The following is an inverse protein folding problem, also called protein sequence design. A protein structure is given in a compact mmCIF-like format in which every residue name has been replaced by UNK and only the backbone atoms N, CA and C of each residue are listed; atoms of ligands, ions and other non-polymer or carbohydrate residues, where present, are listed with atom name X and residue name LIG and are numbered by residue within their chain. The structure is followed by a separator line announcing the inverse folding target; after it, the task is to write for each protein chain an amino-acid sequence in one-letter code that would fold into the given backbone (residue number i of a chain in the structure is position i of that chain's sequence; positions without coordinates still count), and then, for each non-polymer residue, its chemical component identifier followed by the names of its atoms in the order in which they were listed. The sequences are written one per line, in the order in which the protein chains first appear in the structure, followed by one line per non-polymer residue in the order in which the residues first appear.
data_IF_962347298858
#
_entry.id   IF_962347298858
#
_cell.length_a   1.000
_cell.length_b   1.000
_cell.length_c   1.000
_cell.angle_alpha   90.00
_cell.angle_beta   90.00
_cell.angle_gamma   90.00
#
_symmetry.space_group_name_H-M   'P 1'
#
loop_
_entity.id
_entity.type
_entity.pdbx_description
1 polymer ?
#
# COMPACT_ATOMS: atom_id res chain seq x y z
N UNK A 1 5.43 -0.24 -25.51
CA UNK A 1 6.52 0.28 -25.55
C UNK A 1 7.17 1.08 -24.13
N UNK A 2 6.87 1.97 -23.58
CA UNK A 2 7.02 2.82 -22.45
C UNK A 2 7.15 1.91 -21.50
N UNK A 3 6.03 1.30 -21.22
CA UNK A 3 6.05 0.20 -20.24
C UNK A 3 7.46 -0.79 -19.83
N UNK A 4 7.50 -1.62 -21.28
CA UNK A 4 9.10 -1.93 -21.37
C UNK A 4 10.60 -1.02 -21.18
N UNK A 5 10.41 -0.39 -21.18
CA UNK A 5 11.48 0.87 -21.48
C UNK A 5 12.00 1.36 -19.32
N UNK A 6 10.82 1.78 -19.25
CA UNK A 6 10.75 1.69 -17.90
C UNK A 6 11.32 0.28 -17.07
N UNK A 7 10.93 -0.88 -17.60
CA UNK A 7 11.24 -1.95 -16.63
C UNK A 7 12.46 -2.64 -16.81
N UNK A 8 13.49 -1.68 -18.35
CA UNK A 8 14.78 -1.94 -18.15
C UNK A 8 15.23 -1.00 -17.50
N UNK A 9 14.95 0.12 -17.28
CA UNK A 9 15.53 1.06 -17.01
C UNK A 9 15.68 1.15 -15.26
N UNK A 10 14.92 0.53 -14.46
CA UNK A 10 14.59 -0.28 -13.46
C UNK A 10 15.21 -1.14 -12.45
N UNK A 11 15.61 -2.14 -13.87
CA UNK A 11 15.97 -3.19 -13.76
C UNK A 11 17.29 -3.48 -13.09
N UNK A 12 17.27 -4.60 -11.56
CA UNK A 12 18.42 -4.75 -10.57
C UNK A 12 18.59 -5.91 -10.78
N UNK A 13 19.75 -6.33 -9.96
CA UNK A 13 20.45 -7.78 -10.03
C UNK A 13 19.14 -8.59 -8.48
N UNK A 14 18.34 -8.94 -9.03
CA UNK A 14 17.08 -10.42 -8.57
C UNK A 14 17.88 -10.91 -7.51
N UNK A 15 18.89 -11.36 -7.60
CA UNK A 15 19.75 -12.67 -6.60
C UNK A 15 20.39 -11.64 -5.80
N UNK A 16 21.35 -10.92 -5.88
CA UNK A 16 21.46 -9.76 -5.21
C UNK A 16 20.50 -9.29 -3.87
N UNK A 17 19.17 -8.94 -4.56
CA UNK A 17 18.39 -8.11 -3.77
C UNK A 17 17.62 -9.13 -2.92
N UNK A 18 17.25 -9.95 -3.64
CA UNK A 18 16.40 -11.04 -2.86
C UNK A 18 17.48 -11.42 -1.29
N UNK A 19 19.18 -12.03 -1.22
CA UNK A 19 19.68 -12.35 -0.47
C UNK A 19 19.93 -10.86 0.70
N UNK A 20 19.81 -9.57 -0.25
CA UNK A 20 19.72 -8.72 0.96
C UNK A 20 19.09 -8.04 1.47
N UNK A 21 17.53 -8.66 1.65
CA UNK A 21 16.83 -8.15 1.67
C UNK A 21 16.40 -9.28 2.94
N UNK A 22 16.24 -10.66 2.39
CA UNK A 22 16.24 -11.90 2.98
C UNK A 22 17.36 -11.99 4.51
N UNK A 23 18.49 -11.07 4.57
CA UNK A 23 19.47 -11.03 5.46
C UNK A 23 18.94 -9.96 6.17
N UNK A 24 18.63 -8.75 5.61
CA UNK A 24 17.85 -8.23 6.90
C UNK A 24 16.36 -8.29 7.41
N UNK A 25 15.72 -9.11 6.84
CA UNK A 25 14.50 -9.36 7.60
C UNK A 25 15.11 -10.37 8.87
N UNK A 26 15.86 -11.43 8.54
CA UNK A 26 16.17 -12.34 9.58
C UNK A 26 17.05 -11.88 10.57
N UNK A 27 17.84 -10.62 10.57
CA UNK A 27 18.67 -9.84 11.44
C UNK A 27 17.78 -8.80 12.07
N UNK A 28 16.91 -8.44 11.24
CA UNK A 28 15.71 -7.39 12.28
C UNK A 28 14.86 -8.60 13.24
N UNK A 29 14.20 -9.29 12.52
CA UNK A 29 13.21 -9.95 13.53
C UNK A 29 14.08 -10.67 14.43
N UNK A 30 15.58 -11.40 14.25
CA UNK A 30 16.08 -12.32 15.22
C UNK A 30 16.81 -11.69 16.25
N UNK A 31 17.51 -10.56 15.59
CA UNK A 31 18.78 -9.50 16.89
C UNK A 31 18.08 -8.58 17.09
N UNK A 32 17.57 -7.67 16.26
CA UNK A 32 17.01 -6.39 16.74
C UNK A 32 15.58 -6.10 17.55
N UNK A 33 14.64 -7.25 16.76
CA UNK A 33 12.99 -7.17 17.50
C UNK A 33 13.48 -8.19 18.51
N UNK A 34 14.17 -8.91 18.95
CA UNK A 34 13.96 -10.32 19.75
C UNK A 34 12.87 -11.14 19.27
N UNK A 35 12.24 -11.22 17.76
CA UNK A 35 10.95 -11.89 17.99
C UNK A 35 11.81 -13.11 17.04
N UNK A 36 10.38 -14.50 17.27
CA UNK A 36 10.65 -15.60 16.81
C UNK A 36 10.39 -15.75 14.82
N UNK A 37 9.49 -15.14 14.81
CA UNK A 37 8.96 -15.15 13.43
C UNK A 37 8.30 -13.30 13.01
N UNK A 38 7.55 -14.31 11.50
CA UNK A 38 6.81 -12.74 11.03
C UNK A 38 4.91 -12.94 10.75
N UNK A 39 4.41 -11.68 10.90
CA UNK A 39 3.28 -11.73 10.46
C UNK A 39 2.92 -10.94 9.63
N UNK A 40 2.32 -11.67 8.22
CA UNK A 40 2.07 -11.12 7.15
C UNK A 40 0.62 -11.18 6.48
N UNK A 41 -0.32 -9.79 6.71
CA UNK A 41 -1.41 -9.70 5.93
C UNK A 41 -1.26 -9.74 4.43
N UNK A 42 -2.13 -11.11 4.15
CA UNK A 42 -2.30 -11.79 3.01
C UNK A 42 -3.35 -10.83 2.21
N UNK A 43 -3.18 -10.11 1.27
CA UNK A 43 -4.47 -9.26 0.32
C UNK A 43 -4.93 -10.13 -0.93
N UNK A 44 -4.20 -10.65 -1.24
CA UNK A 44 -3.87 -11.46 -3.20
C UNK A 44 -3.34 -10.19 -3.97
N UNK A 45 -2.78 -9.33 -3.70
CA UNK A 45 -2.08 -8.62 -4.16
C UNK A 45 -0.73 -8.55 -4.56
N UNK A 46 0.16 -8.20 -5.09
CA UNK A 46 1.36 -8.48 -5.79
C UNK A 46 2.34 -7.67 -4.70
N UNK A 47 2.08 -6.78 -3.64
CA UNK A 47 3.18 -6.25 -2.79
C UNK A 47 2.77 -7.32 -1.42
N UNK A 48 1.92 -7.43 -0.77
CA UNK A 48 1.53 -8.79 0.25
C UNK A 48 2.20 -9.80 -0.35
N UNK A 49 1.94 -10.38 -1.11
CA UNK A 49 2.66 -11.87 -1.83
C UNK A 49 3.93 -11.58 -1.97
N UNK A 50 4.59 -10.77 -2.32
CA UNK A 50 5.90 -10.97 -2.43
C UNK A 50 6.63 -10.51 -1.21
N UNK A 51 5.83 -9.94 -0.23
CA UNK A 51 6.45 -9.85 1.35
C UNK A 51 6.35 -11.10 1.58
N UNK A 52 4.96 -11.93 1.60
CA UNK A 52 4.79 -13.37 2.45
C UNK A 52 6.07 -14.19 2.03
N UNK A 53 6.61 -14.07 0.63
CA UNK A 53 7.59 -14.77 -0.01
C UNK A 53 8.96 -14.54 0.44
N UNK A 54 9.45 -13.40 0.66
CA UNK A 54 10.18 -12.79 1.34
C UNK A 54 10.87 -13.38 2.49
N UNK A 55 9.64 -13.33 3.51
CA UNK A 55 9.60 -13.53 4.69
C UNK A 55 10.06 -15.32 4.84
N UNK A 56 9.30 -15.72 4.14
CA UNK A 56 9.32 -17.22 3.88
C UNK A 56 10.94 -17.69 3.55
N UNK A 57 11.81 -16.75 2.14
CA UNK A 57 12.91 -16.80 1.87
C UNK A 57 13.91 -16.59 3.37
N UNK A 58 13.36 -15.83 3.98
CA UNK A 58 13.97 -15.14 5.00
C UNK A 58 14.21 -16.05 6.60
N UNK A 59 12.90 -16.83 6.73
CA UNK A 59 12.73 -17.41 7.82
C UNK A 59 12.54 -19.01 8.06
N UNK A 60 12.29 -19.14 6.54
CA UNK A 60 11.32 -20.21 6.45
C UNK A 60 9.96 -20.28 6.52
N UNK A 61 9.16 -21.20 6.02
CA UNK A 61 8.07 -21.25 6.51
C UNK A 61 6.61 -21.51 7.65
N UNK A 62 7.67 -22.00 8.35
CA UNK A 62 7.16 -22.36 9.66
C UNK A 62 6.90 -21.12 10.56
N UNK A 63 7.89 -20.21 10.30
CA UNK A 63 7.69 -18.47 10.93
C UNK A 63 6.96 -17.54 10.27
N UNK A 64 6.45 -17.76 9.40
CA UNK A 64 5.44 -17.00 9.01
C UNK A 64 4.10 -17.34 8.47
N UNK A 65 3.36 -16.34 9.83
CA UNK A 65 1.73 -16.52 9.59
C UNK A 65 1.01 -15.62 8.56
N UNK A 66 0.44 -15.82 7.66
CA UNK A 66 -0.47 -15.43 6.78
C UNK A 66 -1.69 -15.14 7.31
N UNK A 67 -2.05 -13.59 7.35
CA UNK A 67 -3.88 -13.46 7.63
C UNK A 67 -4.55 -13.13 6.73
N UNK A 68 -5.59 -13.59 6.80
CA UNK A 68 -6.51 -13.32 5.49
C UNK A 68 -7.85 -12.47 6.28
N UNK A 69 -7.70 -11.53 5.93
CA UNK A 69 -8.57 -10.60 7.30
C UNK A 69 -9.90 -9.67 5.84
N UNK A 70 -10.49 -10.38 5.19
CA UNK A 70 -11.65 -9.53 4.15
C UNK A 70 -12.87 -9.21 4.88
N UNK A 71 -13.54 -8.59 4.50
CA UNK A 71 -14.52 -7.70 4.97
C UNK A 71 -15.65 -7.44 3.87
N UNK A 72 -17.12 -7.16 4.23
CA UNK A 72 -18.00 -7.50 3.10
C UNK A 72 -17.47 -6.67 1.79
N UNK A 73 -16.80 -5.71 1.89
CA UNK A 73 -16.43 -4.97 0.33
C UNK A 73 -15.46 -5.81 -0.28
N UNK A 74 -15.05 -6.44 0.37
CA UNK A 74 -13.64 -7.11 -0.10
C UNK A 74 -14.56 -8.10 -1.36
N UNK A 75 -13.63 -8.01 -2.42
CA UNK A 75 -14.00 -8.96 -3.98
C UNK A 75 -14.00 -10.21 -3.48
N UNK A 76 -14.47 -11.35 -4.14
CA UNK A 76 -14.75 -12.73 -3.97
C UNK A 76 -13.30 -13.30 -4.52
N UNK A 77 -12.64 -12.47 -5.81
CA UNK A 77 -11.09 -12.88 -6.39
C UNK A 77 -10.07 -12.48 -5.10
N UNK A 78 -10.12 -11.28 -4.68
CA UNK A 78 -9.23 -11.10 -3.20
C UNK A 78 -9.32 -12.30 -2.63
N UNK A 79 -10.26 -12.70 -2.26
CA UNK A 79 -10.65 -13.83 -1.26
C UNK A 79 -9.89 -15.70 -1.61
N UNK A 80 -10.24 -15.49 -2.99
CA UNK A 80 -9.22 -16.64 -3.19
C UNK A 80 -7.91 -16.43 -3.96
N UNK A 81 -7.15 -15.33 -3.94
CA UNK A 81 -6.14 -14.93 -4.38
C UNK A 81 -5.16 -14.70 -2.82
N UNK A 82 -5.63 -14.42 -1.81
CA UNK A 82 -4.67 -14.58 -0.57
C UNK A 82 -4.96 -15.66 -0.07
N UNK A 83 -5.99 -17.03 -0.28
CA UNK A 83 -5.91 -18.34 0.00
C UNK A 83 -4.75 -18.91 -0.84
N UNK A 84 -4.61 -18.78 -2.44
CA UNK A 84 -3.88 -19.29 -2.58
C UNK A 84 -2.77 -18.83 -3.04
N UNK A 85 -2.06 -17.85 -2.30
CA UNK A 85 -0.67 -17.32 -2.22
C UNK A 85 0.02 -18.34 -1.28
N UNK A 86 -1.01 -18.07 0.18
CA UNK A 86 -1.23 -18.77 1.41
C UNK A 86 -0.67 -20.21 1.42
N UNK A 87 -1.16 -20.61 0.26
CA UNK A 87 -1.17 -22.31 0.15
C UNK A 87 0.09 -22.22 -0.92
N UNK A 88 0.86 -21.57 -2.00
CA UNK A 88 1.61 -21.32 -2.88
C UNK A 88 2.86 -21.56 -1.81
N UNK A 89 3.00 -20.28 -0.80
CA UNK A 89 4.26 -20.27 -0.05
C UNK A 89 3.94 -21.09 1.29
N UNK A 90 3.35 -22.42 1.35
CA UNK A 90 3.28 -23.54 1.85
C UNK A 90 3.21 -22.78 3.62
N UNK A 91 2.54 -21.68 4.14
CA UNK A 91 2.56 -20.99 5.03
C UNK A 91 1.32 -21.49 6.03
N UNK A 92 1.45 -21.91 7.33
CA UNK A 92 0.06 -21.25 8.25
C UNK A 92 -0.38 -20.04 7.74
N UNK A 93 -2.04 -20.22 7.45
CA UNK A 93 -2.31 -18.90 7.38
C UNK A 93 -4.11 -18.94 8.48
N UNK A 94 -4.30 -17.81 8.78
CA UNK A 94 -5.62 -17.66 9.69
C UNK A 94 -6.83 -17.10 8.60
N UNK A 95 -8.01 -17.17 8.89
CA UNK A 95 -8.52 -16.62 8.12
C UNK A 95 -9.66 -16.04 8.99
N UNK A 96 -10.01 -14.88 9.29
CA UNK A 96 -11.00 -14.18 9.97
C UNK A 96 -11.87 -12.67 9.08
N UNK A 97 -12.87 -12.78 9.04
CA UNK A 97 -13.72 -11.97 8.39
C UNK A 97 -14.11 -10.52 8.87
N UNK A 98 -13.69 -9.45 8.94
CA UNK A 98 -13.67 -8.51 10.18
C UNK A 98 -15.02 -7.18 9.99
N UNK A 99 -15.73 -7.75 9.36
CA UNK A 99 -17.45 -6.88 9.12
C UNK A 99 -18.02 -6.53 10.04
N UNK A 100 -17.97 -7.49 11.15
CA UNK A 100 -18.99 -7.42 12.09
C UNK A 100 -18.18 -6.32 13.04
N UNK A 101 -16.66 -6.49 13.41
CA UNK A 101 -16.07 -5.22 14.18
C UNK A 101 -15.90 -3.91 13.45
N UNK A 102 -16.31 -3.64 11.89
CA UNK A 102 -16.10 -2.39 11.64
C UNK A 102 -17.10 -1.86 11.23
N UNK A 103 -18.62 -2.71 11.42
CA UNK A 103 -20.10 -2.73 11.87
C UNK A 103 -20.29 -2.05 13.02
N UNK A 104 -19.57 -2.86 14.18
CA UNK A 104 -19.84 -2.13 15.83
C UNK A 104 -19.35 -0.92 15.57
N UNK A 105 -17.83 -0.67 14.84
CA UNK A 105 -17.32 0.48 14.93
C UNK A 105 -17.71 1.35 14.22
N UNK A 106 -18.67 1.84 13.73
CA UNK A 106 -19.52 2.70 12.56
C UNK A 106 -18.62 2.79 11.07
N UNK A 107 -18.05 1.65 10.85
CA UNK A 107 -17.30 2.37 9.56
C UNK A 107 -17.96 2.17 8.57
N UNK A 108 -19.05 1.27 8.27
CA UNK A 108 -20.19 1.36 6.99
C UNK A 108 -21.14 2.74 7.32
N UNK A 109 -21.76 2.79 8.41
CA UNK A 109 -22.46 4.11 9.08
C UNK A 109 -22.02 5.45 8.58
N UNK A 110 -20.83 5.93 9.49
CA UNK A 110 -20.58 6.87 9.13
C UNK A 110 -20.03 7.47 7.97
N UNK A 111 -19.33 6.30 7.26
CA UNK A 111 -19.37 6.57 5.15
C UNK A 111 -20.71 6.83 4.53
N UNK A 112 -21.61 5.80 4.95
CA UNK A 112 -23.06 5.75 4.30
C UNK A 112 -23.62 7.33 4.24
N UNK A 113 -23.57 7.75 5.59
CA UNK A 113 -24.26 8.98 6.36
C UNK A 113 -23.43 10.49 5.64
N UNK A 114 -22.30 10.17 5.37
CA UNK A 114 -21.35 11.29 4.51
C UNK A 114 -21.83 10.96 2.77
N UNK A 115 -21.47 9.92 2.00
CA UNK A 115 -22.30 9.56 0.76
C UNK A 115 -23.61 10.53 1.10
N UNK A 116 -24.44 10.47 1.23
CA UNK A 116 -26.33 10.71 2.30
C UNK A 116 -26.10 12.06 2.11
N UNK A 117 -25.47 12.89 2.13
CA UNK A 117 -25.27 14.19 2.45
C UNK A 117 -25.25 15.08 0.90
N UNK A 118 -24.29 14.15 0.24
CA UNK A 118 -23.80 14.33 -0.90
C UNK A 118 -25.11 14.16 -2.21
N UNK A 119 -25.12 12.95 -2.08
CA UNK A 119 -26.70 11.88 -2.93
C UNK A 119 -27.42 11.31 -2.28
N UNK A 120 -28.88 12.18 -2.04
CA UNK A 120 -29.48 11.68 -1.50
C UNK A 120 -30.13 10.57 -1.37
N UNK A 121 -30.34 9.69 -2.70
CA UNK A 121 -30.96 8.71 -2.63
C UNK A 121 -29.94 7.46 -2.41
N UNK A 122 -28.83 7.69 -2.05
CA UNK A 122 -27.63 6.62 -1.52
C UNK A 122 -28.14 5.55 -0.63
N UNK A 123 -27.99 4.76 -0.83
CA UNK A 123 -28.84 3.63 -0.08
C UNK A 123 -27.56 2.56 0.41
N UNK A 124 -27.28 1.80 1.69
CA UNK A 124 -26.51 0.15 2.15
C UNK A 124 -26.21 -0.57 1.02
N UNK A 125 -27.14 -0.49 -0.10
CA UNK A 125 -27.00 -1.75 -1.33
C UNK A 125 -26.12 -1.58 -2.28
N UNK A 126 -25.69 0.50 -2.48
CA UNK A 126 -25.35 0.72 -3.61
C UNK A 126 -23.85 0.72 -3.93
N UNK A 127 -23.24 0.41 -4.84
CA UNK A 127 -22.01 0.68 -4.15
C UNK A 127 -21.34 2.11 -4.52
N UNK A 128 -19.96 1.82 -4.04
CA UNK A 128 -19.52 3.28 -4.24
C UNK A 128 -17.85 3.36 -4.18
N UNK A 129 -16.91 4.19 -5.00
CA UNK A 129 -15.70 4.67 -4.92
C UNK A 129 -15.23 6.35 -5.18
N UNK A 130 -14.69 6.83 -4.65
CA UNK A 130 -14.13 7.90 -4.61
C UNK A 130 -12.97 7.95 -5.94
N UNK A 131 -13.24 8.83 -6.59
CA UNK A 131 -12.19 9.33 -7.64
C UNK A 131 -11.40 10.80 -7.88
N UNK A 132 -10.35 10.62 -8.41
CA UNK A 132 -9.61 11.68 -8.51
C UNK A 132 -9.01 11.73 -10.07
N UNK A 133 -9.13 13.04 -10.76
CA UNK A 133 -8.80 13.50 -12.52
C UNK A 133 -7.40 12.87 -12.02
N UNK A 134 -7.11 12.86 -14.19
CA UNK A 134 -5.70 12.44 -14.28
C UNK A 134 -5.01 13.70 -14.12
N UNK A 135 -3.85 13.11 -13.78
CA UNK A 135 -2.39 14.01 -13.68
C UNK A 135 -1.74 14.62 -15.54
N UNK A 136 -2.55 13.65 -16.06
CA UNK A 136 -2.18 13.25 -17.90
C UNK A 136 -3.29 14.31 -18.49
N UNK A 137 -4.45 14.84 -18.18
CA UNK A 137 -5.33 15.81 -18.38
C UNK A 137 -5.03 16.92 -18.00
N UNK A 138 -5.45 17.99 -19.12
CA UNK A 138 -4.24 19.01 -19.02
C UNK A 138 -5.58 20.20 -18.54
N UNK A 139 -6.88 20.14 -18.53
CA UNK A 139 -8.19 20.93 -17.97
C UNK A 139 -8.97 20.73 -16.66
N UNK A 140 -8.29 19.32 -16.02
CA UNK A 140 -9.23 18.68 -14.94
C UNK A 140 -8.73 19.81 -13.45
N UNK A 141 -9.74 20.51 -13.26
CA UNK A 141 -9.09 20.74 -12.07
C UNK A 141 -9.49 19.31 -10.58
N UNK A 142 -8.50 19.27 -9.92
CA UNK A 142 -8.28 17.91 -9.31
C UNK A 142 -9.13 18.21 -8.13
N UNK A 143 -10.13 17.76 -8.12
CA UNK A 143 -11.00 18.03 -7.19
C UNK A 143 -11.79 16.29 -7.10
N UNK A 144 -11.76 15.95 -5.31
CA UNK A 144 -12.15 14.43 -5.00
C UNK A 144 -14.32 14.61 -5.76
N UNK A 145 -14.57 13.10 -6.29
CA UNK A 145 -15.87 12.76 -6.54
C UNK A 145 -16.09 11.27 -6.04
N UNK A 146 -17.64 11.63 -5.44
CA UNK A 146 -17.94 10.32 -5.25
C UNK A 146 -18.54 9.76 -6.65
N UNK A 147 -18.34 8.50 -6.36
CA UNK A 147 -18.90 7.58 -7.82
C UNK A 147 -19.70 6.56 -6.97
N UNK A 148 -21.24 6.77 -7.20
CA UNK A 148 -22.28 5.53 -6.31
C UNK A 148 -22.75 4.84 -7.78
N UNK A 149 -22.82 3.29 -7.62
CA UNK A 149 -23.77 2.47 -8.40
C UNK A 149 -25.15 2.01 -7.62
N UNK A 150 -26.27 1.71 -8.38
CA UNK A 150 -27.34 1.45 -7.53
C UNK A 150 -27.30 0.12 -8.12
N UNK A 151 -28.14 -1.11 -7.49
CA UNK A 151 -28.47 -2.23 -7.84
C UNK A 151 -28.58 -2.36 -9.22
N UNK A 152 -29.70 -1.69 -9.84
CA UNK A 152 -29.87 -1.47 -11.38
C UNK A 152 -28.75 -1.33 -12.38
N UNK A 153 -27.33 -0.83 -11.99
CA UNK A 153 -26.41 -0.70 -12.67
C UNK A 153 -26.05 1.02 -12.81
N UNK A 154 -27.30 1.68 -12.55
CA UNK A 154 -27.09 3.37 -12.84
C UNK A 154 -26.06 3.84 -11.76
N UNK A 155 -25.53 4.64 -12.94
CA UNK A 155 -24.00 5.21 -11.97
C UNK A 155 -24.40 6.76 -11.83
N UNK A 156 -23.98 7.60 -10.37
CA UNK A 156 -24.38 9.06 -10.18
C UNK A 156 -22.57 9.14 -9.77
N UNK A 157 -22.46 10.45 -10.30
CA UNK A 157 -20.97 11.14 -9.77
C UNK A 157 -21.35 12.65 -9.08
N UNK A 158 -20.66 12.53 -7.81
CA UNK A 158 -21.10 13.78 -7.58
C UNK A 158 -19.64 14.60 -6.70
N UNK A 159 -19.47 15.75 -7.00
CA UNK A 159 -17.84 16.74 -6.46
C UNK A 159 -18.28 16.39 -4.62
N UNK A 160 -17.13 15.50 -4.26
CA UNK A 160 -17.31 15.74 -2.88
C UNK A 160 -16.78 17.23 -2.21
N UNK A 161 -17.84 17.45 -1.43
CA UNK A 161 -17.13 18.85 -0.65
C UNK A 161 -16.66 18.47 0.89
N UNK A 162 -15.07 19.12 1.00
CA UNK A 162 -14.08 18.62 1.85
C UNK A 162 -14.75 18.06 3.31
N UNK A 163 -16.04 18.49 3.82
CA UNK A 163 -16.06 17.41 5.26
C UNK A 163 -16.83 16.09 5.31
N UNK A 164 -17.32 15.82 3.33
CA UNK A 164 -17.54 14.43 3.29
C UNK A 164 -16.43 13.88 2.64
N UNK A 165 -15.42 14.22 1.96
CA UNK A 165 -14.56 13.49 1.80
C UNK A 165 -13.83 13.14 2.82
N UNK A 166 -13.80 14.21 3.84
CA UNK A 166 -12.71 13.56 5.29
C UNK A 166 -13.31 12.73 6.32
N UNK A 167 -15.00 12.89 6.27
CA UNK A 167 -15.84 11.97 6.74
C UNK A 167 -15.68 10.40 6.23
N UNK A 168 -15.85 9.92 5.11
CA UNK A 168 -15.61 9.02 4.23
C UNK A 168 -14.15 8.06 4.23
N UNK A 169 -12.90 9.20 4.38
CA UNK A 169 -11.78 8.57 4.21
C UNK A 169 -11.78 8.22 5.65
N UNK A 170 -12.09 9.38 6.86
CA UNK A 170 -11.77 8.67 8.33
C UNK A 170 -12.83 7.41 8.38
N UNK A 171 -14.09 7.37 7.80
CA UNK A 171 -14.90 5.98 8.01
C UNK A 171 -13.88 4.65 7.36
N UNK A 172 -13.12 4.88 6.28
CA UNK A 172 -12.80 3.82 5.11
C UNK A 172 -11.56 3.35 5.70
N UNK A 173 -10.83 4.29 6.45
CA UNK A 173 -9.63 3.96 7.67
C UNK A 173 -9.90 3.23 8.77
N UNK A 174 -11.14 2.98 9.35
CA UNK A 174 -11.37 1.97 10.34
C UNK A 174 -10.45 0.64 9.73
N UNK A 175 -10.97 0.05 8.49
CA UNK A 175 -10.31 -1.13 7.67
C UNK A 175 -8.95 -1.37 7.76
N UNK A 176 -8.31 -0.63 7.72
CA UNK A 176 -6.80 -0.27 7.59
C UNK A 176 -6.35 -0.98 9.41
N UNK A 177 -6.89 -0.24 10.23
CA UNK A 177 -6.42 0.24 11.68
C UNK A 177 -7.26 -0.94 12.17
N UNK A 178 -8.03 -2.07 12.04
CA UNK A 178 -8.68 -2.81 12.26
C UNK A 178 -7.94 -3.98 11.51
N UNK A 179 -7.53 -4.15 10.45
CA UNK A 179 -6.50 -5.10 10.08
C UNK A 179 -5.28 -5.42 11.08
N UNK A 180 -4.50 -4.46 10.97
CA UNK A 180 -3.78 -3.81 12.01
C UNK A 180 -3.88 -4.35 13.38
N UNK A 181 -4.47 -4.10 13.70
CA UNK A 181 -4.88 -4.29 15.39
C UNK A 181 -4.95 -5.71 15.33
N UNK A 182 -5.54 -7.08 14.31
CA UNK A 182 -5.51 -8.09 14.31
C UNK A 182 -3.96 -8.55 14.01
N UNK A 183 -3.12 -8.22 13.15
CA UNK A 183 -1.82 -8.38 13.28
C UNK A 183 -1.04 -8.61 14.05
N UNK A 184 -0.96 -7.49 15.25
CA UNK A 184 -0.50 -7.02 16.32
C UNK A 184 -0.92 -7.86 17.02
N UNK A 185 -2.42 -8.55 17.45
CA UNK A 185 -2.75 -9.93 18.34
C UNK A 185 -2.18 -10.87 17.84
N UNK A 186 -1.85 -11.21 16.42
CA UNK A 186 -1.01 -12.74 16.02
C UNK A 186 -0.03 -12.37 16.38
N UNK A 187 1.18 -11.51 16.21
CA UNK A 187 2.29 -11.31 16.31
C UNK A 187 2.48 -11.28 17.66
N UNK A 188 1.96 -10.48 18.71
CA UNK A 188 1.84 -10.70 20.31
C UNK A 188 1.82 -12.11 20.28
N UNK A 189 1.05 -12.93 21.05
CA UNK A 189 0.68 -14.34 20.96
C UNK A 189 1.50 -15.52 20.37
N UNK A 190 2.33 -15.17 19.49
CA UNK A 190 2.87 -16.10 18.72
C UNK A 190 4.68 -15.38 18.90
N UNK A 191 4.97 -14.10 19.71
CA UNK A 191 5.88 -13.72 19.70
C UNK A 191 6.97 -13.12 18.51
N UNK A 192 6.24 -12.73 17.28
CA UNK A 192 6.17 -12.52 16.12
C UNK A 192 6.47 -11.11 15.73
N UNK A 193 7.26 -10.52 14.72
CA UNK A 193 7.02 -8.92 14.24
C UNK A 193 6.21 -9.22 13.21
N UNK A 194 5.14 -7.74 13.40
CA UNK A 194 4.38 -7.66 12.00
C UNK A 194 5.14 -6.91 11.24
N UNK A 195 5.14 -7.38 9.48
CA UNK A 195 5.65 -7.06 8.38
C UNK A 195 4.18 -6.22 7.40
N UNK A 196 5.17 -4.90 7.47
CA UNK A 196 4.04 -3.94 6.18
C UNK A 196 4.37 -4.45 4.83
N UNK A 197 3.74 -4.07 4.08
CA UNK A 197 3.40 -4.57 2.61
C UNK A 197 3.93 -3.03 1.76
N UNK A 198 3.97 -1.99 2.08
CA UNK A 198 4.22 -0.90 1.08
C UNK A 198 5.25 -0.38 0.49
N UNK A 199 5.39 -0.21 -1.06
CA UNK A 199 6.23 -0.23 -1.91
C UNK A 199 6.40 1.04 -1.71
N UNK A 200 7.77 1.56 -2.84
CA UNK A 200 8.29 2.74 -2.76
C UNK A 200 7.33 3.96 -2.95
N UNK A 201 5.92 3.64 -4.13
CA UNK A 201 5.23 4.26 -4.33
C UNK A 201 4.50 5.02 -3.30
N UNK A 202 4.11 4.32 -2.71
CA UNK A 202 3.25 3.58 -1.35
C UNK A 202 3.49 4.70 -0.11
N UNK A 203 4.87 4.40 0.02
CA UNK A 203 5.84 4.96 1.08
C UNK A 203 6.34 5.93 1.12
N UNK A 204 6.90 6.44 0.26
CA UNK A 204 7.60 7.59 -0.42
C UNK A 204 6.42 8.73 -0.93
N UNK A 205 5.60 8.79 -1.25
CA UNK A 205 4.13 9.45 -1.10
C UNK A 205 3.06 9.50 -0.03
N UNK A 206 3.24 8.53 0.91
CA UNK A 206 2.09 8.51 2.21
C UNK A 206 0.84 8.06 1.64
N UNK A 207 0.82 6.76 0.64
CA UNK A 207 -0.36 6.35 0.82
C UNK A 207 -0.42 4.92 1.16
N UNK A 208 -0.56 5.34 2.53
CA UNK A 208 -1.34 4.75 3.70
C UNK A 208 -1.87 5.01 4.62
N UNK A 209 -2.32 4.15 5.47
CA UNK A 209 -3.43 5.03 6.85
C UNK A 209 -2.15 4.86 8.14
N UNK A 210 -1.77 6.03 8.57
CA UNK A 210 -1.54 6.31 9.81
C UNK A 210 -1.83 4.78 11.29
N UNK A 211 -0.88 4.26 11.42
CA UNK A 211 -1.68 3.01 13.01
C UNK A 211 -2.50 2.21 11.63
N UNK A 212 -2.58 2.35 10.50
CA UNK A 212 -3.06 1.16 9.50
C UNK A 212 -1.93 0.29 9.18
N UNK A 213 -2.31 0.06 7.93
CA UNK A 213 -1.23 -0.45 7.23
C UNK A 213 0.10 0.04 7.25
N UNK A 214 0.45 1.70 7.25
CA UNK A 214 1.87 1.80 7.76
C UNK A 214 2.10 1.73 8.75
N UNK A 215 1.41 0.99 10.19
CA UNK A 215 2.51 0.88 11.09
C UNK A 215 2.84 -0.63 10.52
N UNK A 216 4.10 -1.08 11.03
CA UNK A 216 4.75 -2.15 11.21
C UNK A 216 6.17 -2.18 12.17
N UNK A 217 6.46 -3.25 12.32
CA UNK A 217 8.11 -3.80 12.45
C UNK A 217 8.95 -3.52 11.57
N UNK A 218 8.73 -3.96 10.31
CA UNK A 218 9.60 -4.26 9.57
C UNK A 218 8.67 -3.64 7.73
N UNK A 219 9.23 -3.23 6.83
CA UNK A 219 8.90 -3.13 5.65
C UNK A 219 9.61 -3.02 4.64
N UNK A 220 9.91 -5.02 4.26
CA UNK A 220 11.00 -5.51 3.37
C UNK A 220 11.17 -4.99 2.11
N UNK A 221 9.66 -4.23 1.24
CA UNK A 221 10.12 -3.64 0.14
C UNK A 221 9.61 -2.18 -0.06
N UNK A 222 9.79 -1.61 0.81
CA UNK A 222 9.83 0.41 1.00
C UNK A 222 10.48 0.51 0.27
N UNK A 223 11.52 0.55 -0.14
CA UNK A 223 12.74 0.68 -0.87
C UNK A 223 12.96 0.47 -2.80
N UNK A 224 11.65 -0.62 -3.15
CA UNK A 224 11.41 -1.03 -4.28
C UNK A 224 10.32 -0.57 -4.91
N UNK A 225 10.77 0.08 -5.76
CA UNK A 225 9.60 0.82 -6.85
C UNK A 225 8.27 -0.45 -7.54
N UNK A 226 7.24 -0.09 -7.85
CA UNK A 226 6.31 -0.91 -8.26
C UNK A 226 7.01 -2.01 -9.39
N UNK A 227 7.77 -1.25 -10.36
CA UNK A 227 7.82 -1.96 -11.80
C UNK A 227 9.11 -3.11 -10.79
N UNK A 228 9.93 -2.70 -9.71
CA UNK A 228 10.58 -3.75 -9.54
C UNK A 228 10.01 -5.12 -8.67
N UNK A 229 9.11 -4.73 -7.91
CA UNK A 229 8.21 -5.52 -7.22
C UNK A 229 7.46 -6.79 -8.60
N UNK A 230 7.13 -5.76 -9.32
CA UNK A 230 6.75 -7.23 -10.36
C UNK A 230 8.10 -7.80 -10.86
N UNK A 231 9.19 -7.40 -11.02
CA UNK A 231 10.47 -8.06 -11.26
C UNK A 231 10.79 -9.36 -10.45
N UNK A 232 10.51 -8.90 -9.04
CA UNK A 232 11.23 -9.61 -8.02
C UNK A 232 9.90 -10.67 -7.79
N UNK A 233 8.35 -9.98 -8.03
CA UNK A 233 7.62 -11.20 -7.91
C UNK A 233 7.98 -12.72 -9.29
N UNK A 234 8.38 -11.89 -10.47
CA UNK A 234 7.95 -13.01 -11.34
C UNK A 234 9.46 -13.69 -11.39
N UNK A 235 11.00 -13.32 -10.83
CA UNK A 235 11.63 -13.68 -10.24
C UNK A 235 11.80 -14.98 -9.06
N UNK A 236 11.25 -14.68 -8.79
CA UNK A 236 10.36 -15.76 -6.99
C UNK A 236 8.95 -16.53 -7.80
N UNK A 237 9.08 -16.78 -8.83
CA UNK A 237 7.99 -17.48 -9.46
C UNK A 237 6.78 -17.15 -8.84
N UNK A 238 6.43 -16.38 -8.25
CA UNK A 238 4.68 -15.64 -8.03
C UNK A 238 3.59 -16.21 -8.48
N UNK A 239 2.58 -17.41 -8.18
CA UNK A 239 1.68 -17.08 -9.11
C UNK A 239 0.86 -16.22 -10.51
N UNK A 240 0.79 -16.75 -11.81
CA UNK A 240 0.65 -15.48 -12.27
C UNK A 240 -0.63 -14.81 -12.67
N UNK A 241 -1.82 -15.24 -11.92
CA UNK A 241 -2.78 -14.54 -11.15
C UNK A 241 -2.51 -13.38 -10.91
N UNK A 242 -1.79 -13.38 -9.58
CA UNK A 242 -1.45 -12.65 -9.08
C UNK A 242 -0.57 -11.59 -9.82
N UNK A 243 0.68 -11.82 -10.36
CA UNK A 243 1.55 -10.83 -10.73
C UNK A 243 0.64 -10.40 -12.15
N UNK A 244 -0.74 -10.68 -13.15
CA UNK A 244 -1.19 -10.27 -13.90
C UNK A 244 -2.86 -9.10 -12.98
N UNK A 245 -2.23 -9.30 -12.35
CA UNK A 245 -3.71 -8.53 -10.99
C UNK A 245 -3.56 -7.17 -11.19
N UNK A 246 -4.41 -6.36 -11.63
CA UNK A 246 -4.29 -4.50 -11.76
C UNK A 246 -4.04 -4.90 -10.35
N UNK A 247 -3.26 -3.27 -9.84
CA UNK A 247 -3.51 -2.95 -8.12
C UNK A 247 -4.39 -2.32 -8.00
N UNK A 248 -5.65 -2.80 -7.40
CA UNK A 248 -6.46 -2.62 -6.54
C UNK A 248 -6.55 -1.74 -5.27
N UNK A 249 -7.25 -1.14 -4.56
CA UNK A 249 -7.29 -0.74 -3.30
C UNK A 249 -7.99 -1.62 -2.26
N UNK A 250 -8.91 -2.10 -2.60
CA UNK A 250 -9.99 -2.97 -1.93
C UNK A 250 -10.34 -2.44 -0.62
N UNK A 251 -10.77 -0.69 -1.28
CA UNK A 251 -11.37 0.21 -0.05
C UNK A 251 -12.37 -0.03 0.02
N UNK A 252 -13.33 0.33 -1.56
CA UNK A 252 -14.35 0.31 -2.04
C UNK A 252 -15.24 -0.75 -2.84
N UNK A 253 -16.78 -0.89 -2.39
CA UNK A 253 -17.65 -1.49 -3.38
C UNK A 253 -17.39 -1.71 -4.48
N UNK A 254 -17.35 -0.37 -4.98
CA UNK A 254 -16.84 -0.32 -6.45
C UNK A 254 -15.47 -0.73 -6.93
N UNK A 255 -15.34 -1.40 -8.41
CA UNK A 255 -14.08 -1.83 -8.66
C UNK A 255 -12.95 -0.48 -8.69
N UNK A 256 -12.06 -0.49 -8.17
CA UNK A 256 -10.97 0.61 -8.25
C UNK A 256 -9.42 0.42 -8.26
N UNK A 257 -8.68 1.23 -8.78
CA UNK A 257 -7.07 0.49 -8.98
C UNK A 257 -6.38 2.01 -8.37
N UNK A 258 -5.61 1.64 -7.84
CA UNK A 258 -4.64 2.63 -7.29
C UNK A 258 -4.12 3.95 -8.01
N UNK A 259 -3.62 3.92 -9.61
CA UNK A 259 -3.72 5.36 -10.40
C UNK A 259 -5.15 5.71 -10.28
N UNK A 260 -6.29 5.18 -10.23
CA UNK A 260 -7.47 6.46 -10.20
C UNK A 260 -7.88 6.53 -9.07
N UNK A 261 -7.50 6.53 -8.05
CA UNK A 261 -7.68 6.98 -6.55
C UNK A 261 -6.67 7.76 -6.12
N UNK A 262 -5.56 7.16 -6.10
CA UNK A 262 -4.92 8.34 -5.52
C UNK A 262 -3.50 8.92 -6.49
N UNK A 263 -2.82 7.91 -7.58
CA UNK A 263 -1.47 8.13 -8.09
C UNK A 263 -1.75 8.94 -9.49
N UNK A 264 -3.24 8.76 -9.97
CA UNK A 264 -3.72 9.24 -11.10
C UNK A 264 -2.66 9.53 -12.86
N UNK A 265 -2.01 8.50 -12.43
CA UNK A 265 -1.00 8.25 -13.31
C UNK A 265 -0.49 6.67 -13.68
N UNK A 266 -0.18 6.05 -14.50
CA UNK A 266 0.24 4.56 -14.48
C UNK A 266 1.66 4.23 -13.67
N UNK A 267 1.40 3.58 -12.93
CA UNK A 267 2.63 2.92 -12.03
C UNK A 267 3.72 3.00 -12.56
N UNK A 268 4.12 2.47 -13.87
CA UNK A 268 5.68 2.66 -14.81
C UNK A 268 5.68 4.03 -15.29
N UNK A 269 4.88 5.52 -15.09
CA UNK A 269 5.39 6.37 -15.17
C UNK A 269 5.24 7.19 -14.15
N UNK A 270 4.81 7.20 -12.93
CA UNK A 270 5.13 7.19 -11.40
C UNK A 270 6.73 6.78 -10.89
N UNK A 271 6.67 5.67 -11.25
CA UNK A 271 8.20 4.91 -11.26
C UNK A 271 9.40 5.61 -11.45
N UNK A 272 9.11 5.37 -13.02
CA UNK A 272 9.72 6.55 -13.73
C UNK A 272 10.45 7.82 -13.41
N UNK A 273 9.34 8.64 -12.89
CA UNK A 273 9.39 9.92 -12.57
C UNK A 273 10.19 10.56 -11.11
N UNK A 274 9.51 9.05 -10.16
CA UNK A 274 10.05 9.63 -9.27
C UNK A 274 11.18 9.09 -9.23
N UNK A 275 12.05 7.93 -9.89
CA UNK A 275 13.35 7.89 -10.09
C UNK A 275 14.02 8.79 -10.25
N UNK A 276 13.51 9.26 -11.68
CA UNK A 276 14.08 10.31 -12.31
C UNK A 276 14.63 12.02 -11.02
N UNK A 277 13.32 12.28 -10.41
CA UNK A 277 13.50 13.41 -9.86
C UNK A 277 14.22 12.67 -8.39
N UNK A 278 14.69 12.11 -8.15
CA UNK A 278 15.17 11.33 -6.89
C UNK A 278 16.92 11.16 -7.56
N UNK A 279 17.19 11.12 -8.71
CA UNK A 279 18.54 11.09 -8.97
C UNK A 279 19.19 12.09 -9.90
N UNK A 280 18.56 13.59 -9.94
CA UNK A 280 18.53 14.58 -10.52
C UNK A 280 18.57 14.47 -12.27
N UNK A 281 17.30 13.69 -12.63
CA UNK A 281 17.24 13.63 -14.14
C UNK A 281 17.10 14.51 -14.59
N UNK A 282 16.93 14.79 -15.60
CA UNK A 282 16.60 16.39 -15.82
C UNK A 282 14.95 16.14 -16.77
N UNK A 283 14.11 17.02 -16.45
CA UNK A 283 12.66 16.70 -16.79
C UNK A 283 12.42 16.50 -18.53
N UNK A 284 13.03 17.20 -19.01
CA UNK A 284 13.53 16.96 -20.59
C UNK A 284 13.37 15.82 -21.08
N UNK A 285 14.99 14.97 -20.02
CA UNK A 285 15.13 13.68 -20.12
C UNK A 285 13.82 12.76 -20.14
N UNK A 286 13.39 12.97 -18.96
CA UNK A 286 12.20 12.34 -18.52
C UNK A 286 11.17 12.27 -19.03
N UNK A 287 11.06 13.40 -20.05
CA UNK A 287 9.47 13.53 -20.78
C UNK A 287 9.72 12.90 -22.49
N UNK A 288 11.45 12.95 -22.51
CA UNK A 288 11.65 11.62 -23.76
C UNK A 288 11.47 10.71 -23.31
N UNK A 289 11.74 9.96 -22.93
CA UNK A 289 11.82 8.51 -22.12
C UNK A 289 10.47 8.20 -21.97
N UNK A 290 9.64 8.68 -21.49
CA UNK A 290 8.46 8.04 -21.01
C UNK A 290 7.48 8.57 -22.22
N UNK A 291 7.79 9.48 -23.27
CA UNK A 291 6.92 10.11 -24.82
C UNK A 291 6.03 10.73 -23.55
N UNK A 292 6.24 11.89 -23.10
CA UNK A 292 5.11 12.52 -22.58
C UNK A 292 5.91 14.14 -22.94
N UNK A 293 4.93 14.98 -22.64
CA UNK A 293 5.43 16.43 -22.69
C UNK A 293 6.18 16.87 -21.41
N UNK A 294 7.14 18.18 -21.57
CA UNK A 294 7.58 18.28 -20.35
C UNK A 294 6.78 18.95 -19.22
N UNK A 295 5.54 19.59 -19.48
CA UNK A 295 4.96 19.86 -18.55
C UNK A 295 4.31 18.81 -18.01
N UNK A 296 3.87 17.74 -18.63
CA UNK A 296 2.76 16.66 -18.12
C UNK A 296 3.86 16.23 -16.81
N UNK A 297 5.21 16.01 -17.21
CA UNK A 297 6.38 15.34 -16.41
C UNK A 297 6.67 16.54 -15.16
N UNK A 298 6.23 17.63 -15.72
CA UNK A 298 6.66 18.53 -13.96
C UNK A 298 5.37 18.57 -13.16
N UNK A 299 3.73 18.27 -13.74
CA UNK A 299 2.77 17.99 -13.16
C UNK A 299 3.09 17.02 -12.59
N UNK A 300 3.68 15.61 -12.40
CA UNK A 300 4.14 14.83 -11.66
C UNK A 300 4.86 15.07 -10.76
N UNK A 301 6.01 15.96 -11.13
CA UNK A 301 7.11 16.12 -9.91
C UNK A 301 6.26 16.99 -8.81
N UNK A 302 5.48 18.18 -9.50
CA UNK A 302 4.79 18.91 -8.34
C UNK A 302 3.82 17.74 -7.49
N UNK A 303 3.22 16.98 -8.23
CA UNK A 303 1.86 16.40 -6.89
C UNK A 303 3.18 15.10 -6.41
N UNK A 304 4.19 14.82 -6.73
CA UNK A 304 5.26 14.04 -5.53
C UNK A 304 5.76 14.87 -4.62
N UNK A 305 5.93 16.50 -4.97
CA UNK A 305 6.05 17.01 -3.80
C UNK A 305 4.95 17.12 -2.93
N UNK A 306 3.90 17.83 -3.64
CA UNK A 306 2.79 18.43 -2.90
C UNK A 306 2.40 17.25 -1.69
N UNK A 307 2.46 15.54 -2.37
CA UNK A 307 2.03 14.45 -1.81
C UNK A 307 2.86 14.00 -0.62
N UNK A 308 4.14 14.52 -0.79
CA UNK A 308 5.42 14.50 0.47
C UNK A 308 5.59 15.32 1.61
N UNK A 309 4.95 16.64 1.06
CA UNK A 309 4.58 17.96 2.18
C UNK A 309 3.64 17.38 2.57
N UNK A 310 2.26 17.12 2.11
CA UNK A 310 1.04 16.90 3.04
C UNK A 310 1.11 15.37 4.06
N UNK A 311 1.59 14.50 3.71
CA UNK A 311 2.16 13.45 4.35
C UNK A 311 3.05 12.68 4.90
N UNK A 312 3.53 14.08 5.40
CA UNK A 312 4.93 14.11 6.04
C UNK A 312 4.79 13.37 7.84
N UNK A 313 3.77 14.49 8.12
CA UNK A 313 3.02 13.91 9.38
C UNK A 313 2.84 12.42 9.73
N UNK A 314 2.67 11.28 8.76
CA UNK A 314 2.17 10.32 8.86
C UNK A 314 3.70 9.55 9.14
N UNK A 315 4.87 9.89 8.48
CA UNK A 315 5.87 8.85 8.74
C UNK A 315 6.11 9.50 10.14
N UNK A 316 5.81 10.61 10.55
CA UNK A 316 6.67 10.90 12.14
C UNK A 316 6.46 9.71 13.30
N UNK A 317 7.11 9.74 13.95
CA UNK A 317 7.25 9.24 15.53
C UNK A 317 6.02 10.18 16.14
N UNK A 318 5.61 9.40 17.40
CA UNK A 318 5.00 10.37 18.52
C UNK A 318 6.01 11.92 18.94
N UNK A 319 6.03 12.70 18.51
CA UNK A 319 6.66 14.36 18.98
C UNK A 319 6.54 14.00 20.66
N UNK A 320 8.13 14.19 21.57
CA UNK A 320 8.03 13.90 22.78
C UNK A 320 8.37 15.26 23.01
N UNK A 321 7.90 15.81 24.55
CA UNK A 321 8.19 17.22 25.13
C UNK A 321 9.01 17.15 25.16
N UNK A 322 9.96 16.39 25.75
CA UNK A 322 11.27 16.04 25.94
C UNK A 322 11.93 14.84 25.90
N UNK A 323 13.16 14.59 25.03
CA UNK A 323 13.78 13.64 24.85
C UNK A 323 13.62 13.02 25.63
N UNK A 324 14.28 11.10 25.75
CA UNK A 324 13.70 10.45 26.71
C UNK A 324 15.26 9.98 26.09
N UNK A 325 16.66 10.48 26.63
CA UNK A 325 17.76 10.24 26.78
C UNK A 325 18.62 8.91 26.60
N UNK A 326 18.38 8.33 27.61
CA UNK A 326 18.80 7.06 27.82
C UNK A 326 17.94 5.85 26.95
N UNK A 327 16.98 5.70 26.35
CA UNK A 327 16.34 4.92 25.13
C UNK A 327 16.80 5.35 23.71
N UNK A 328 17.01 6.78 24.01
CA UNK A 328 18.03 7.46 22.84
C UNK A 328 19.12 6.53 22.52
N UNK A 329 20.30 6.47 23.82
CA UNK A 329 21.31 6.07 23.73
C UNK A 329 21.32 4.42 23.32
N UNK A 330 20.58 3.49 24.14
CA UNK A 330 20.53 2.54 23.60
C UNK A 330 20.14 1.90 21.92
N UNK A 331 19.18 2.90 21.44
CA UNK A 331 18.90 2.68 20.07
C UNK A 331 20.23 3.39 19.31
N UNK A 332 21.20 3.87 19.62
CA UNK A 332 22.19 4.27 18.92
C UNK A 332 23.47 3.59 18.90
N UNK A 333 23.56 2.17 19.83
CA UNK A 333 24.02 0.95 20.03
C UNK A 333 23.61 -0.31 18.77
N UNK A 334 22.58 0.20 18.24
CA UNK A 334 21.78 -0.67 17.97
C UNK A 334 21.87 -1.02 16.20
N UNK A 335 22.14 0.10 15.92
CA UNK A 335 22.58 0.66 14.45
C UNK A 335 24.05 0.78 14.24
N UNK A 336 24.62 -0.08 13.36
CA UNK A 336 26.06 0.01 13.01
C UNK A 336 26.33 1.22 12.38
N UNK A 337 27.22 1.80 11.99
CA UNK A 337 27.96 2.89 11.24
C UNK A 337 27.23 2.82 9.62
N UNK A 338 26.75 3.68 9.58
CA UNK A 338 26.63 4.01 8.24
C UNK A 338 27.61 3.98 7.18
N UNK A 339 28.17 2.81 6.52
CA UNK A 339 29.12 2.60 5.04
C UNK A 339 28.68 4.22 4.77
N UNK A 340 29.40 4.86 4.95
CA UNK A 340 29.98 6.31 4.12
C UNK A 340 30.39 6.17 2.44
#
# INVERSE_FOLDING_TARGET
MQKAIVWDALKIDYAAELNRIAASVRRYVHETLKRRGAVVALSGGIDSSLVGALCVQALGPDRVLGLLLPEKDSSAETRSLSQAIAAHLGIPSEHQDITDLLSAAGCYRYRDEAIRSVIADYSPSYKCKIVLPSLLDQESLRIFSIVVESPDGRQTRARLPLNAYLQIVAATNFKQRTRKMLEYFHADRLNYAVTGTPNRQEYDQGFFVKLGDGAADIKPIAHLYKTQVYQMAEFLGLPREIRERLPTTDTYSLPQDQEEFYFSVPYYVLDFCLYSKNHDVPVDEAARTLSLDTQQVKRIYDDIDAKRSTTRYQHRPPLLVEPVAERDAADRCATPPECS
#
